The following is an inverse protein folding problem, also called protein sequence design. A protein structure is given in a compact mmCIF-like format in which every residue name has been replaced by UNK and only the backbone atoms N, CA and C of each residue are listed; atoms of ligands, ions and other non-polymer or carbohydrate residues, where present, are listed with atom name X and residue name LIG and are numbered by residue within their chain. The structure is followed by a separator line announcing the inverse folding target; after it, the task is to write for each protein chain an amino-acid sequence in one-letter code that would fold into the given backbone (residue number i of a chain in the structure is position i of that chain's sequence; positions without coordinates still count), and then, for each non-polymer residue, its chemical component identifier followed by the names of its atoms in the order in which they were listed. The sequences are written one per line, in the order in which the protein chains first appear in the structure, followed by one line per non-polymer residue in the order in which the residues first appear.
data_IF_715603397389
#
_entry.id   IF_715603397389
#
_cell.length_a   1.000
_cell.length_b   1.000
_cell.length_c   1.000
_cell.angle_alpha   90.00
_cell.angle_beta   90.00
_cell.angle_gamma   90.00
#
_symmetry.space_group_name_H-M   'P 1'
#
loop_
_entity.id
_entity.type
_entity.pdbx_description
1 polymer ?
#
# COMPACT_ATOMS: atom_id res chain seq x y z
N UNK A 1 39.78 -30.18 44.32
CA UNK A 1 38.01 -31.18 44.58
C UNK A 1 37.08 -30.03 43.86
N UNK A 2 36.70 -30.21 42.59
CA UNK A 2 35.59 -29.55 41.80
C UNK A 2 35.28 -28.14 42.05
N UNK A 3 34.58 -27.34 41.39
CA UNK A 3 34.11 -27.45 39.72
C UNK A 3 33.95 -25.73 38.98
N UNK A 4 34.66 -25.32 38.16
CA UNK A 4 33.90 -23.83 37.62
C UNK A 4 32.17 -24.32 37.08
N UNK A 5 31.51 -22.97 36.74
CA UNK A 5 30.49 -23.67 36.30
C UNK A 5 29.57 -21.77 36.37
N UNK A 6 29.30 -21.69 35.01
CA UNK A 6 28.24 -20.93 34.46
C UNK A 6 27.46 -20.06 35.24
N UNK A 7 27.64 -18.55 34.74
CA UNK A 7 26.67 -17.66 34.31
C UNK A 7 27.21 -16.89 33.17
N UNK A 8 27.23 -17.57 31.72
CA UNK A 8 27.44 -17.00 30.57
C UNK A 8 26.25 -17.00 30.28
N UNK A 9 25.66 -16.11 29.52
CA UNK A 9 24.29 -16.02 28.82
C UNK A 9 23.24 -14.95 29.97
N UNK A 10 23.63 -13.94 30.13
CA UNK A 10 22.39 -13.04 29.99
C UNK A 10 21.22 -13.00 28.62
N UNK A 11 20.36 -13.20 29.26
CA UNK A 11 19.43 -13.66 28.25
C UNK A 11 19.32 -12.67 27.44
N UNK A 12 19.39 -12.70 25.86
CA UNK A 12 19.27 -12.43 24.53
C UNK A 12 18.16 -11.93 25.03
N UNK A 13 17.75 -10.45 24.64
CA UNK A 13 16.48 -9.71 24.93
C UNK A 13 15.78 -10.43 23.52
N UNK A 14 14.25 -10.77 23.64
CA UNK A 14 13.83 -12.04 23.20
C UNK A 14 13.06 -10.62 21.91
N UNK A 15 13.50 -8.93 22.30
CA UNK A 15 12.89 -8.14 20.98
C UNK A 15 13.87 -8.25 19.56
N UNK A 16 13.39 -7.90 18.43
CA UNK A 16 13.86 -7.86 17.17
C UNK A 16 14.67 -7.17 17.51
N UNK A 17 15.66 -7.67 16.38
CA UNK A 17 17.12 -6.02 16.00
C UNK A 17 16.39 -4.86 16.03
N UNK A 18 16.10 -3.83 16.22
CA UNK A 18 15.81 -2.59 15.60
C UNK A 18 16.70 -1.93 14.47
N UNK A 19 17.05 -2.14 13.02
CA UNK A 19 17.85 -1.97 12.42
C UNK A 19 17.26 -0.63 11.53
N UNK A 20 18.12 0.14 11.10
CA UNK A 20 17.51 1.32 10.11
C UNK A 20 17.92 0.84 8.70
N UNK A 21 16.69 0.44 7.70
CA UNK A 21 16.98 0.23 6.47
C UNK A 21 17.13 1.21 5.38
N UNK A 22 18.01 1.37 4.77
CA UNK A 22 17.77 2.59 4.02
C UNK A 22 17.26 2.00 2.49
N UNK A 23 16.75 3.16 2.19
CA UNK A 23 16.31 2.98 0.39
C UNK A 23 17.19 2.37 -0.76
N UNK A 24 16.59 1.46 -1.61
CA UNK A 24 17.31 0.96 -2.84
C UNK A 24 16.84 2.06 -3.81
N UNK A 25 17.62 2.06 -4.97
CA UNK A 25 17.29 2.78 -6.55
C UNK A 25 15.40 2.41 -6.53
N UNK A 26 15.08 1.38 -6.26
CA UNK A 26 13.75 0.87 -6.72
C UNK A 26 12.57 1.23 -5.82
N UNK A 27 13.08 1.12 -4.98
CA UNK A 27 12.00 1.82 -3.58
C UNK A 27 11.96 2.58 -3.57
N UNK A 28 12.95 4.26 -3.85
CA UNK A 28 12.73 5.41 -4.45
C UNK A 28 11.89 5.77 -5.73
N UNK A 29 12.28 4.86 -6.66
CA UNK A 29 11.74 4.77 -8.11
C UNK A 29 9.80 4.50 -7.62
N UNK A 30 9.73 3.42 -6.78
CA UNK A 30 8.31 3.34 -6.27
C UNK A 30 7.64 4.56 -5.88
N UNK A 31 8.45 5.11 -4.92
CA UNK A 31 7.92 6.39 -3.98
C UNK A 31 7.54 7.59 -4.96
N UNK A 32 8.67 7.85 -5.78
CA UNK A 32 8.19 9.32 -6.67
C UNK A 32 6.89 8.29 -7.87
N UNK A 33 6.85 7.26 -7.72
CA UNK A 33 5.68 6.86 -8.64
C UNK A 33 4.28 6.53 -7.73
N UNK A 34 4.46 7.12 -6.78
CA UNK A 34 3.58 7.44 -5.90
C UNK A 34 3.20 8.70 -5.52
N UNK A 35 4.16 9.26 -5.29
CA UNK A 35 4.03 10.62 -4.99
C UNK A 35 3.49 11.50 -6.23
N UNK A 36 3.48 11.34 -8.06
CA UNK A 36 2.58 11.29 -9.16
C UNK A 36 1.54 10.85 -8.98
N UNK A 37 1.27 9.85 -8.57
CA UNK A 37 -0.14 9.32 -8.16
C UNK A 37 -0.62 10.19 -7.70
N UNK A 38 -0.57 11.05 -6.02
CA UNK A 38 -0.90 11.66 -5.24
C UNK A 38 -1.19 13.26 -6.24
N UNK A 39 -0.16 13.58 -6.59
CA UNK A 39 -0.34 14.66 -7.63
C UNK A 39 -1.48 14.65 -8.69
N UNK A 40 -1.50 13.59 -9.15
CA UNK A 40 -2.29 13.18 -10.32
C UNK A 40 -3.87 12.88 -9.86
N UNK A 41 -4.16 12.62 -8.15
CA UNK A 41 -5.16 13.11 -7.87
C UNK A 41 -6.02 13.94 -7.46
N UNK A 42 -5.00 14.94 -6.87
CA UNK A 42 -5.31 16.25 -6.72
C UNK A 42 -5.52 17.04 -8.01
N UNK A 43 -5.02 16.74 -8.94
CA UNK A 43 -4.95 17.24 -10.80
C UNK A 43 -6.35 17.27 -10.80
N UNK A 44 -6.90 15.64 -11.27
CA UNK A 44 -7.69 15.43 -11.67
C UNK A 44 -9.15 16.01 -11.13
N UNK A 45 -9.02 15.71 -9.01
CA UNK A 45 -10.15 16.43 -8.57
C UNK A 45 -10.21 18.30 -9.22
N UNK A 46 -9.28 18.78 -8.67
CA UNK A 46 -9.35 20.63 -9.11
C UNK A 46 -9.98 20.67 -10.72
N UNK A 47 -9.13 19.93 -11.57
CA UNK A 47 -9.55 20.14 -12.59
C UNK A 47 -11.02 19.81 -13.69
N UNK A 48 -11.50 18.87 -13.21
CA UNK A 48 -12.66 18.12 -13.32
C UNK A 48 -13.86 18.64 -12.42
N UNK A 49 -13.40 19.23 -11.12
CA UNK A 49 -14.70 19.84 -10.57
C UNK A 49 -15.50 20.65 -10.91
N UNK A 50 -15.11 22.07 -11.50
CA UNK A 50 -16.50 22.48 -12.12
C UNK A 50 -17.27 21.89 -13.00
N UNK A 51 -16.73 21.08 -13.87
CA UNK A 51 -17.41 19.92 -14.80
C UNK A 51 -18.47 19.31 -13.87
N UNK A 52 -18.40 18.73 -12.75
CA UNK A 52 -19.38 17.71 -12.33
C UNK A 52 -20.59 18.18 -11.93
N UNK A 53 -21.23 17.19 -11.91
CA UNK A 53 -23.10 17.21 -11.68
C UNK A 53 -22.80 17.29 -10.24
N UNK A 54 -24.05 18.07 -9.56
CA UNK A 54 -24.37 17.59 -8.22
C UNK A 54 -24.31 16.56 -7.53
N UNK A 55 -24.71 15.58 -8.34
CA UNK A 55 -24.83 14.07 -8.28
C UNK A 55 -23.50 12.92 -8.81
N UNK A 56 -23.43 12.25 -8.16
CA UNK A 56 -22.21 11.59 -8.66
C UNK A 56 -22.15 9.94 -8.08
N UNK A 57 -21.71 9.11 -8.67
CA UNK A 57 -21.57 7.74 -8.37
C UNK A 57 -20.73 7.67 -7.24
N UNK A 58 -21.42 7.24 -6.56
CA UNK A 58 -19.96 6.45 -5.13
C UNK A 58 -19.97 5.16 -4.59
N UNK A 59 -21.03 4.61 -4.80
CA UNK A 59 -20.49 3.06 -4.80
C UNK A 59 -20.77 2.07 -6.24
N UNK A 60 -19.75 1.04 -6.38
CA UNK A 60 -20.37 0.04 -7.72
C UNK A 60 -20.56 -0.99 -6.99
N UNK A 61 -21.07 -1.90 -8.05
CA UNK A 61 -21.20 -3.49 -7.00
C UNK A 61 -20.34 -4.29 -8.04
N UNK A 62 -20.29 -5.68 -7.51
CA UNK A 62 -19.17 -6.71 -7.72
C UNK A 62 -19.08 -6.31 -9.65
N UNK A 63 -20.07 -6.26 -10.10
CA UNK A 63 -20.05 -6.12 -11.45
C UNK A 63 -19.20 -4.84 -11.83
N UNK A 64 -18.64 -3.88 -11.16
CA UNK A 64 -18.72 -2.62 -11.33
C UNK A 64 -19.67 -1.81 -12.10
N UNK A 65 -20.45 -2.17 -11.96
CA UNK A 65 -21.54 -1.12 -12.08
C UNK A 65 -21.99 0.27 -11.35
N UNK A 66 -22.74 1.29 -11.29
CA UNK A 66 -23.17 1.99 -10.33
C UNK A 66 -24.32 1.81 -9.65
N UNK A 67 -24.31 1.00 -8.41
CA UNK A 67 -25.69 0.91 -7.37
C UNK A 67 -26.05 1.88 -6.24
N UNK A 68 -25.33 2.76 -5.82
CA UNK A 68 -25.04 4.07 -5.12
C UNK A 68 -24.47 5.57 -5.97
N UNK A 69 -25.51 6.42 -5.61
CA UNK A 69 -25.03 8.02 -6.01
C UNK A 69 -24.95 8.61 -5.28
N UNK A 70 -24.57 9.84 -5.11
CA UNK A 70 -24.35 10.84 -3.88
C UNK A 70 -23.93 12.55 -4.16
N UNK A 71 -23.87 13.54 -3.00
CA UNK A 71 -23.32 14.69 -3.58
C UNK A 71 -22.06 14.71 -4.02
N UNK A 72 -21.87 15.56 -4.54
CA UNK A 72 -19.87 15.50 -5.86
C UNK A 72 -18.80 15.52 -4.52
N UNK A 73 -19.14 16.27 -3.19
CA UNK A 73 -18.36 16.68 -2.39
C UNK A 73 -18.30 15.20 -1.71
N UNK A 74 -18.73 14.05 -1.99
CA UNK A 74 -18.04 12.45 -1.45
C UNK A 74 -16.65 12.34 -2.35
N UNK A 75 -16.40 13.34 -3.17
CA UNK A 75 -15.37 12.45 -4.29
C UNK A 75 -14.04 13.08 -3.75
N UNK A 76 -14.06 13.90 -2.52
CA UNK A 76 -12.70 14.58 -1.95
C UNK A 76 -12.27 13.45 -0.98
N UNK A 77 -13.50 12.77 -0.73
CA UNK A 77 -13.11 11.43 0.27
C UNK A 77 -11.74 10.37 -0.54
N UNK A 78 -11.86 10.48 -1.45
CA UNK A 78 -10.73 9.61 -2.26
C UNK A 78 -9.78 10.01 -1.72
N UNK A 79 -8.87 11.28 -2.46
CA UNK A 79 -7.50 12.15 -2.47
C UNK A 79 -7.27 12.25 -0.98
N UNK A 80 -8.33 12.26 0.03
CA UNK A 80 -8.33 12.48 1.91
C UNK A 80 -7.72 11.75 2.12
N UNK A 81 -8.44 9.98 1.52
CA UNK A 81 -8.17 8.76 2.07
C UNK A 81 -6.51 8.31 1.69
N UNK A 82 -6.14 8.55 0.34
CA UNK A 82 -5.17 8.13 -0.33
C UNK A 82 -3.99 8.88 0.03
N UNK A 83 -4.39 9.98 0.40
CA UNK A 83 -3.09 10.77 1.05
C UNK A 83 -2.50 10.08 2.67
N UNK A 84 -3.57 10.42 3.32
CA UNK A 84 -3.54 9.64 4.68
C UNK A 84 -3.30 8.15 4.48
N UNK A 85 -3.69 7.65 3.70
CA UNK A 85 -3.00 5.78 3.46
C UNK A 85 -1.14 6.10 2.92
N UNK A 86 -1.33 6.71 2.02
CA UNK A 86 0.65 6.65 1.63
C UNK A 86 0.83 7.85 2.98
N UNK A 87 0.33 8.59 3.69
CA UNK A 87 1.22 8.89 4.81
C UNK A 87 1.43 7.90 5.52
N UNK A 88 0.63 7.37 6.24
CA UNK A 88 0.37 6.03 7.27
C UNK A 88 1.12 5.08 6.94
N UNK A 89 1.54 4.64 5.52
CA UNK A 89 2.42 3.36 4.77
C UNK A 89 3.85 4.04 5.07
N UNK A 90 4.11 4.93 4.62
CA UNK A 90 5.26 5.80 4.59
C UNK A 90 5.92 5.93 6.20
N UNK A 91 4.85 6.22 7.36
CA UNK A 91 5.28 6.17 8.73
C UNK A 91 5.51 4.68 9.19
N UNK A 92 4.81 4.10 8.74
CA UNK A 92 4.94 2.32 9.42
C UNK A 92 6.51 2.20 8.47
N UNK A 93 6.71 1.71 7.43
CA UNK A 93 7.86 1.38 6.51
C UNK A 93 9.08 1.96 7.21
N UNK A 94 9.37 3.21 8.28
CA UNK A 94 10.02 3.12 8.76
C UNK A 94 10.23 2.64 10.44
N UNK A 95 9.70 1.81 10.57
CA UNK A 95 9.49 0.50 11.79
C UNK A 95 9.00 -0.64 11.30
N UNK A 96 10.64 -1.59 10.40
CA UNK A 96 9.96 -2.51 10.23
C UNK A 96 10.08 -4.12 11.55
N UNK A 97 10.99 -3.71 11.91
CA UNK A 97 10.28 -4.48 13.13
C UNK A 97 9.39 -4.66 13.79
N UNK A 98 8.55 -4.19 13.60
CA UNK A 98 6.87 -4.32 14.34
C UNK A 98 5.53 -4.88 13.15
N UNK A 99 6.14 -5.01 11.85
CA UNK A 99 5.92 -5.82 10.86
C UNK A 99 5.63 -6.81 10.96
N UNK A 100 4.35 -8.28 10.35
CA UNK A 100 4.17 -9.34 10.42
C UNK A 100 5.49 -10.05 9.38
N UNK A 101 6.02 -10.96 9.65
CA UNK A 101 7.02 -11.95 8.72
C UNK A 101 6.49 -13.02 8.92
N UNK A 102 6.41 -13.80 7.38
CA UNK A 102 6.50 -15.42 7.18
C UNK A 102 7.32 -16.08 8.27
N UNK A 103 8.42 -15.47 9.03
CA UNK A 103 9.49 -16.12 9.19
C UNK A 103 9.73 -15.60 10.37
N UNK A 104 10.54 -16.46 11.52
CA UNK A 104 10.73 -15.53 12.86
C UNK A 104 11.89 -14.66 12.31
N UNK A 105 12.49 -13.74 12.81
CA UNK A 105 13.18 -13.03 12.81
C UNK A 105 14.66 -13.08 13.77
N UNK A 106 15.39 -13.46 13.26
CA UNK A 106 16.48 -13.62 13.97
C UNK A 106 17.98 -12.24 13.71
N UNK A 107 19.21 -12.18 14.89
CA UNK A 107 20.02 -11.09 14.40
C UNK A 107 20.41 -11.39 12.83
N UNK A 108 20.85 -12.61 12.44
CA UNK A 108 21.20 -12.96 11.44
C UNK A 108 20.39 -12.96 10.14
N UNK A 109 19.18 -12.72 9.85
CA UNK A 109 18.57 -12.70 8.90
C UNK A 109 17.55 -11.36 8.86
N UNK A 110 17.75 -10.58 10.22
CA UNK A 110 16.96 -9.32 9.93
C UNK A 110 17.01 -8.53 9.08
N UNK A 111 18.17 -7.58 8.80
CA UNK A 111 18.53 -7.03 7.96
C UNK A 111 18.08 -7.62 6.26
N UNK A 112 17.77 -8.83 5.64
CA UNK A 112 17.42 -9.12 4.42
C UNK A 112 15.66 -9.43 4.30
N UNK A 113 15.26 -9.79 5.69
CA UNK A 113 13.63 -9.71 6.08
C UNK A 113 13.33 -8.18 6.05
N UNK A 114 14.04 -7.36 6.51
CA UNK A 114 13.41 -5.73 6.90
C UNK A 114 13.37 -5.18 5.20
N UNK A 115 14.06 -5.52 4.80
CA UNK A 115 14.57 -5.02 3.45
C UNK A 115 14.01 -5.27 2.31
N UNK A 116 13.49 -6.90 2.06
CA UNK A 116 12.53 -7.29 1.60
C UNK A 116 10.69 -6.82 1.78
N UNK A 117 10.76 -6.45 3.37
CA UNK A 117 9.23 -5.61 3.97
C UNK A 117 9.24 -4.32 3.27
N UNK A 118 10.42 -3.23 3.54
CA UNK A 118 10.09 -2.42 3.12
C UNK A 118 9.86 -2.04 1.37
N UNK A 119 10.97 -3.17 0.90
CA UNK A 119 10.61 -3.11 -0.60
C UNK A 119 9.30 -3.45 -0.82
N UNK A 120 8.65 -4.24 -0.53
CA UNK A 120 6.79 -4.57 -0.56
C UNK A 120 6.08 -3.58 0.34
N UNK A 121 6.53 -2.84 0.92
CA UNK A 121 5.58 -1.69 1.64
C UNK A 121 5.34 -0.56 0.26
N UNK A 122 7.07 -0.32 0.09
CA UNK A 122 7.07 0.91 -0.94
C UNK A 122 6.04 0.10 -2.34
N UNK A 123 5.97 -1.40 -2.89
CA UNK A 123 5.22 -1.42 -4.01
C UNK A 123 3.72 -1.33 -3.00
N UNK A 124 3.12 -1.98 -2.67
CA UNK A 124 2.24 -1.80 -1.67
C UNK A 124 1.44 -0.53 -2.00
N UNK A 125 2.19 0.62 -1.39
CA UNK A 125 1.75 1.96 -1.47
C UNK A 125 1.57 2.76 -2.91
N UNK A 126 2.32 1.99 -3.69
CA UNK A 126 2.29 2.38 -5.24
C UNK A 126 0.96 1.99 -5.57
N UNK A 127 0.93 0.90 -5.39
CA UNK A 127 -0.54 0.25 -6.13
C UNK A 127 -1.69 0.54 -5.69
N UNK A 128 -1.82 0.95 -4.22
CA UNK A 128 -2.76 1.87 -3.09
C UNK A 128 -3.00 3.13 -4.03
N UNK A 129 -2.07 3.77 -3.92
CA UNK A 129 -1.94 5.40 -4.37
C UNK A 129 -2.82 5.55 -5.81
N UNK A 130 -2.36 4.90 -7.15
CA UNK A 130 -2.52 4.38 -7.91
C UNK A 130 -4.38 3.63 -8.46
N UNK A 131 -4.51 2.94 -7.54
CA UNK A 131 -5.88 2.34 -7.36
C UNK A 131 -7.11 3.19 -7.05
N UNK A 132 -6.54 4.45 -5.71
CA UNK A 132 -7.29 5.21 -5.36
C UNK A 132 -7.54 6.19 -6.46
N UNK A 133 -6.69 7.07 -7.34
CA UNK A 133 -6.04 7.22 -8.10
C UNK A 133 -7.53 7.01 -9.73
N UNK A 134 -7.09 5.93 -9.96
CA UNK A 134 -8.17 5.34 -11.11
C UNK A 134 -9.19 5.61 -10.56
N UNK A 135 -9.63 5.06 -9.24
CA UNK A 135 -11.29 4.93 -8.88
C UNK A 135 -11.66 6.45 -8.88
N UNK A 136 -11.23 7.41 -8.42
CA UNK A 136 -10.86 8.62 -8.78
C UNK A 136 -11.80 9.35 -10.44
N UNK A 137 -10.33 9.21 -11.04
CA UNK A 137 -10.83 9.15 -12.43
C UNK A 137 -12.06 8.23 -13.10
N UNK A 138 -12.56 7.79 -12.62
CA UNK A 138 -13.60 6.28 -13.24
C UNK A 138 -14.70 7.04 -12.63
N UNK A 139 -15.24 7.53 -11.16
CA UNK A 139 -16.24 8.39 -10.58
C UNK A 139 -16.49 9.55 -11.72
N UNK A 140 -15.23 10.19 -11.80
CA UNK A 140 -15.31 11.48 -12.72
C UNK A 140 -15.75 11.12 -14.27
N UNK A 141 -15.33 9.95 -14.92
CA UNK A 141 -15.74 9.20 -16.43
C UNK A 141 -17.20 9.23 -16.45
N UNK A 142 -18.00 8.18 -15.18
CA UNK A 142 -18.90 7.92 -15.26
C UNK A 142 -19.80 9.35 -15.07
N UNK A 143 -20.10 10.32 -14.23
CA UNK A 143 -20.18 11.32 -13.54
C UNK A 143 -20.26 12.48 -14.52
N UNK A 144 -19.80 12.34 -15.64
CA UNK A 144 -19.37 12.91 -16.96
C UNK A 144 -20.18 12.27 -18.47
N UNK A 145 -20.57 11.23 -18.25
CA UNK A 145 -21.50 10.04 -18.89
C UNK A 145 -20.69 9.46 -20.13
N UNK A 146 -19.39 9.90 -19.81
CA UNK A 146 -18.49 8.78 -20.74
C UNK A 146 -18.26 7.63 -20.40
N UNK A 147 -18.54 7.11 -19.46
CA UNK A 147 -18.39 5.29 -19.11
C UNK A 147 -19.80 5.23 -17.75
N UNK A 148 -20.14 3.89 -18.16
CA UNK A 148 -21.11 3.30 -17.33
C UNK A 148 -21.03 2.48 -16.01
N UNK A 149 -19.31 2.24 -15.31
CA UNK A 149 -18.77 1.66 -14.72
C UNK A 149 -17.61 1.62 -14.22
N UNK A 150 -17.17 0.97 -13.39
CA UNK A 150 -15.60 0.74 -13.16
C UNK A 150 -15.06 -0.60 -14.42
N UNK A 151 -15.78 -1.01 -15.27
CA UNK A 151 -15.25 -2.50 -16.06
C UNK A 151 -15.62 -3.41 -15.53
N UNK A 152 -15.98 -4.79 -16.07
CA UNK A 152 -16.37 -6.13 -15.69
C UNK A 152 -14.97 -6.88 -15.04
N UNK A 153 -14.04 -6.46 -15.52
CA UNK A 153 -12.63 -7.23 -15.00
C UNK A 153 -12.04 -6.02 -14.02
N UNK A 154 -12.07 -5.33 -13.55
CA UNK A 154 -11.86 -4.20 -12.10
C UNK A 154 -11.89 -5.55 -11.44
N UNK A 155 -12.55 -6.05 -10.56
CA UNK A 155 -12.53 -6.31 -9.08
C UNK A 155 -11.44 -7.50 -9.64
N UNK A 156 -11.15 -8.67 -10.55
CA UNK A 156 -10.18 -9.31 -11.00
C UNK A 156 -8.98 -8.95 -10.87
N UNK A 157 -8.44 -7.90 -11.70
CA UNK A 157 -7.42 -6.87 -11.80
C UNK A 157 -7.43 -6.42 -10.44
N UNK A 158 -7.92 -6.06 -9.28
CA UNK A 158 -7.60 -5.15 -8.74
C UNK A 158 -6.94 -6.70 -7.17
N UNK A 159 -8.01 -7.71 -7.23
CA UNK A 159 -7.47 -8.44 -6.51
C UNK A 159 -5.92 -9.36 -7.21
N UNK A 160 -6.04 -9.87 -8.02
CA UNK A 160 -4.79 -9.91 -8.78
C UNK A 160 -3.48 -9.39 -8.60
N UNK A 161 -4.01 -7.99 -8.79
CA UNK A 161 -2.83 -6.91 -8.45
C UNK A 161 -2.54 -6.79 -7.01
N UNK A 162 -3.16 -6.98 -6.19
CA UNK A 162 -3.27 -6.94 -4.52
C UNK A 162 -2.30 -8.09 -3.76
N UNK A 163 -2.84 -9.24 -4.82
CA UNK A 163 -2.69 -10.59 -3.58
C UNK A 163 -1.53 -11.42 -4.44
N UNK A 164 -1.46 -11.44 -5.57
CA UNK A 164 0.22 -11.40 -6.50
C UNK A 164 1.88 -11.44 -5.96
N UNK A 165 1.44 -9.99 -5.88
CA UNK A 165 3.16 -9.42 -4.54
C UNK A 165 2.94 -9.97 -3.64
N UNK A 166 2.08 -9.71 -2.95
CA UNK A 166 1.86 -10.56 -2.21
C UNK A 166 2.44 -11.73 -1.28
N UNK A 167 1.40 -13.12 -2.42
CA UNK A 167 2.57 -14.59 -2.27
C UNK A 167 4.03 -14.35 -3.10
N UNK A 168 4.24 -13.36 -3.83
CA UNK A 168 5.92 -13.70 -4.19
C UNK A 168 6.59 -12.91 -2.52
N UNK A 169 6.16 -12.12 -1.99
CA UNK A 169 6.81 -11.47 -0.90
C UNK A 169 6.86 -12.60 0.22
N UNK A 170 6.07 -12.77 0.53
CA UNK A 170 5.73 -14.15 1.27
C UNK A 170 6.46 -15.47 1.07
N UNK A 171 6.86 -15.59 -0.69
CA UNK A 171 7.91 -16.89 -0.71
C UNK A 171 9.16 -16.83 -0.62
N UNK A 172 9.53 -15.24 -0.76
CA UNK A 172 11.11 -15.09 -1.36
C UNK A 172 11.29 -14.81 0.20
N UNK A 173 10.21 -14.23 1.13
CA UNK A 173 10.80 -14.23 2.59
C UNK A 173 11.19 -15.45 3.18
N UNK A 174 10.17 -16.63 2.97
CA UNK A 174 10.74 -17.71 3.19
C UNK A 174 11.82 -18.29 2.60
N UNK A 175 12.13 -18.73 1.68
CA UNK A 175 13.15 -18.66 0.86
C UNK A 175 14.64 -17.85 1.84
N UNK A 176 14.36 -16.76 2.00
CA UNK A 176 15.67 -15.47 2.95
C UNK A 176 15.74 -16.07 4.31
N UNK A 177 15.68 -17.07 4.95
CA UNK A 177 15.50 -18.10 6.48
C UNK A 177 16.97 -17.61 6.75
#
# INVERSE_FOLDING_TARGET
MNRPGKNRNKQLDKSRPRIRITLTPLEFILEMVSLLGLVGAAYLLIRFWPDLPMVIPKHFGFSGEVDGWGDRSSLFFLPGANLFLYIMMTVVSRFPHTFNYPVRITADNAWRQYQLAVWYMALLKAQVVWLFLYLEWRIIQVALGHSSGLGTWFVVVVLVGLLLPTLIYALAARKSR
#
